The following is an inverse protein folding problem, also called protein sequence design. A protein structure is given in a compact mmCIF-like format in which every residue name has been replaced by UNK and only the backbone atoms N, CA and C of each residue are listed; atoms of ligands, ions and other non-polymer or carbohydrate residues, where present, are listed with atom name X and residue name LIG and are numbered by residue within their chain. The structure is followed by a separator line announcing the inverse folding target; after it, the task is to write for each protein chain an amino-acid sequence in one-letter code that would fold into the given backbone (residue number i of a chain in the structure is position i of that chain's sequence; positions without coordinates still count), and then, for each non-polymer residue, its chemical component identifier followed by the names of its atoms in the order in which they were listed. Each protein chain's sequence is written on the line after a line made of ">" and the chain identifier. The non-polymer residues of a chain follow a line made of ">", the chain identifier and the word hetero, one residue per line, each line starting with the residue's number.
data_IF_452333330233
#
_entry.id   IF_452333330233
#
_cell.length_a   1.000
_cell.length_b   1.000
_cell.length_c   1.000
_cell.angle_alpha   90.00
_cell.angle_beta   90.00
_cell.angle_gamma   90.00
#
_symmetry.space_group_name_H-M   'P 1'
#
loop_
_entity.id
_entity.type
_entity.pdbx_description
1 polymer ?
#
# COMPACT_ATOMS: atom_id res chain seq x y z
N UNK A 1 -22.67 -10.74 2.92
CA UNK A 1 -22.73 -9.96 3.63
C UNK A 1 -21.30 -9.14 4.34
N UNK A 2 -21.48 -7.63 4.16
CA UNK A 2 -20.76 -6.51 4.32
C UNK A 2 -19.75 -6.83 5.13
N UNK A 3 -18.43 -6.52 5.71
CA UNK A 3 -17.94 -6.25 6.80
C UNK A 3 -17.70 -5.02 7.09
N UNK A 4 -18.19 -4.04 8.05
CA UNK A 4 -18.02 -2.96 8.42
C UNK A 4 -16.32 -2.55 8.43
N UNK A 5 -15.81 -1.78 8.15
CA UNK A 5 -14.51 -1.07 7.98
C UNK A 5 -13.91 -0.79 9.71
N UNK A 6 -13.28 -1.63 10.20
CA UNK A 6 -13.06 -1.75 11.81
C UNK A 6 -11.86 -0.22 11.50
N UNK A 7 -12.10 0.94 12.04
CA UNK A 7 -10.57 1.78 11.78
C UNK A 7 -10.06 1.36 13.06
N UNK A 8 -8.13 1.79 12.51
CA UNK A 8 -7.04 1.10 13.41
C UNK A 8 -6.95 2.30 14.69
N UNK A 9 -6.39 1.99 15.72
CA UNK A 9 -6.31 2.58 16.89
C UNK A 9 -5.65 3.83 16.72
N UNK A 10 -6.68 4.72 16.92
CA UNK A 10 -6.41 6.17 17.00
C UNK A 10 -5.17 6.71 17.01
N UNK A 11 -4.46 6.31 18.43
CA UNK A 11 -3.11 6.82 19.09
C UNK A 11 -2.42 6.12 17.80
N UNK A 12 -2.23 4.83 17.68
CA UNK A 12 -1.19 4.09 16.93
C UNK A 12 -1.07 4.44 15.51
N UNK A 13 -2.52 5.02 15.03
CA UNK A 13 -2.52 5.42 13.83
C UNK A 13 -1.81 7.03 13.63
N UNK A 14 -1.53 7.95 14.46
CA UNK A 14 -1.30 9.17 14.25
C UNK A 14 0.40 8.99 14.36
N UNK A 15 1.00 8.01 15.69
CA UNK A 15 2.28 7.58 15.77
C UNK A 15 2.90 6.87 14.06
N UNK A 16 2.36 6.19 13.95
CA UNK A 16 3.05 5.78 12.89
C UNK A 16 2.94 6.71 12.13
N UNK A 17 1.77 7.01 11.53
CA UNK A 17 2.08 8.18 10.22
C UNK A 17 2.87 9.11 11.05
N UNK A 18 3.15 9.50 11.68
CA UNK A 18 3.96 10.59 12.06
C UNK A 18 5.72 10.17 11.19
N UNK A 19 5.83 8.90 12.24
CA UNK A 19 7.36 7.92 11.40
C UNK A 19 7.04 7.64 10.07
N UNK A 20 6.26 7.56 9.83
CA UNK A 20 6.61 7.58 8.18
C UNK A 20 6.40 8.40 7.51
N UNK A 21 6.10 10.04 7.46
CA UNK A 21 6.16 10.69 6.99
C UNK A 21 7.86 11.55 7.04
N UNK A 22 8.35 11.54 8.65
CA UNK A 22 9.38 11.57 8.68
C UNK A 22 10.86 10.91 8.32
N UNK A 23 10.60 9.20 7.69
CA UNK A 23 11.23 8.54 7.10
C UNK A 23 11.16 8.70 5.49
N UNK A 24 10.20 8.78 5.09
CA UNK A 24 9.95 8.94 3.91
C UNK A 24 9.26 10.03 2.96
N UNK A 25 9.58 10.76 3.81
CA UNK A 25 8.83 12.47 3.27
C UNK A 25 7.83 12.44 2.19
N UNK A 26 7.78 12.86 0.80
CA UNK A 26 6.89 13.05 -0.04
C UNK A 26 7.19 11.83 -1.26
N UNK A 27 7.45 10.47 -0.11
CA UNK A 27 6.91 9.10 -0.94
C UNK A 27 6.05 8.97 -0.20
N UNK A 28 5.17 9.53 1.18
CA UNK A 28 4.62 8.93 1.87
C UNK A 28 3.21 9.93 2.08
N UNK A 29 2.19 10.17 1.45
CA UNK A 29 0.93 10.77 1.45
C UNK A 29 -0.13 10.36 2.71
N UNK A 30 -1.28 11.32 3.58
CA UNK A 30 -2.22 11.00 4.00
C UNK A 30 -3.36 11.83 3.13
N UNK A 31 -2.96 12.21 2.09
CA UNK A 31 -4.22 13.65 1.03
C UNK A 31 -4.96 12.33 0.85
N UNK A 32 -6.64 13.06 1.10
CA UNK A 32 -7.68 12.48 1.08
C UNK A 32 -7.83 11.43 -0.31
N UNK A 33 -7.84 12.55 -1.45
CA UNK A 33 -8.25 11.81 -2.80
C UNK A 33 -7.37 10.57 -3.39
N UNK A 34 -6.15 10.84 -2.57
CA UNK A 34 -5.38 9.71 -2.64
C UNK A 34 -5.90 8.44 -2.33
N UNK A 35 -5.86 9.06 -1.05
CA UNK A 35 -5.65 7.57 0.02
C UNK A 35 -7.67 6.66 -0.61
N UNK A 36 -8.79 7.71 -0.79
CA UNK A 36 -10.05 7.52 -1.42
C UNK A 36 -9.61 6.10 -2.80
N UNK A 37 -9.03 6.70 -3.54
CA UNK A 37 -8.66 6.26 -5.03
C UNK A 37 -7.64 4.90 -5.00
N UNK A 38 -6.85 4.80 -3.62
CA UNK A 38 -6.41 3.94 -3.22
C UNK A 38 -7.04 2.42 -2.29
N UNK A 39 -8.29 3.15 -2.12
CA UNK A 39 -9.49 2.28 -1.31
C UNK A 39 -10.81 2.05 -2.17
N UNK A 40 -11.14 2.10 -3.61
CA UNK A 40 -11.79 2.22 -4.12
C UNK A 40 -11.08 0.93 -5.20
N UNK A 41 -12.16 -0.16 -5.29
CA UNK A 41 -11.44 -1.28 -6.26
C UNK A 41 -12.79 -1.66 -6.96
N UNK A 42 -12.89 -2.87 -8.19
CA UNK A 42 -13.70 -2.67 -8.88
C UNK A 42 -14.91 -3.99 -8.05
N UNK A 43 -14.45 -4.05 -6.77
CA UNK A 43 -15.06 -5.62 -6.26
C UNK A 43 -16.01 -5.32 -5.65
N UNK A 44 -16.77 -6.47 -5.09
CA UNK A 44 -18.04 -6.21 -4.51
C UNK A 44 -18.17 -4.86 -2.79
N UNK A 45 -17.23 -5.19 -2.57
CA UNK A 45 -17.01 -4.36 -1.33
C UNK A 45 -16.99 -2.62 -1.61
N UNK A 46 -17.40 -1.53 -0.49
CA UNK A 46 -17.79 -0.58 -0.49
C UNK A 46 -16.27 -0.35 -0.21
N UNK A 47 -15.71 1.21 -1.11
CA UNK A 47 -14.66 1.96 -0.90
C UNK A 47 -14.88 2.37 0.47
N UNK A 48 -13.01 1.79 0.49
CA UNK A 48 -11.98 1.68 2.03
C UNK A 48 -10.96 2.40 2.11
N UNK A 49 -11.05 3.11 2.22
CA UNK A 49 -9.52 4.15 2.22
C UNK A 49 -8.40 3.83 3.13
N UNK A 50 -7.59 3.64 2.80
CA UNK A 50 -6.50 3.51 3.89
C UNK A 50 -5.96 4.41 4.55
N UNK A 51 -5.28 4.62 6.22
CA UNK A 51 -4.97 5.55 6.65
C UNK A 51 -3.78 6.16 5.92
N UNK A 52 -2.82 5.99 5.04
CA UNK A 52 -2.03 6.66 4.34
C UNK A 52 -1.31 6.08 2.80
N UNK A 53 -0.81 6.42 2.10
CA UNK A 53 -0.13 5.66 1.20
C UNK A 53 1.22 6.09 0.57
N UNK A 54 1.94 4.89 0.53
CA UNK A 54 3.60 5.03 0.28
C UNK A 54 3.86 4.63 -1.11
N UNK A 55 4.57 5.23 -1.71
CA UNK A 55 5.43 4.78 -3.18
C UNK A 55 6.90 4.53 -2.84
N UNK A 56 7.15 3.12 -2.84
CA UNK A 56 8.62 2.77 -2.88
C UNK A 56 8.53 2.64 -4.29
N UNK A 57 10.86 2.95 -4.01
CA UNK A 57 11.18 2.98 -5.44
C UNK A 57 12.24 1.47 -5.31
N UNK A 58 12.37 1.08 -4.21
CA UNK A 58 13.24 -0.21 -4.15
C UNK A 58 12.66 -1.32 -3.48
N UNK A 59 13.35 -2.36 -3.28
CA UNK A 59 12.78 -3.27 -2.36
C UNK A 59 13.30 -3.08 -0.78
N UNK A 60 14.06 -2.37 -0.24
CA UNK A 60 14.86 -1.98 0.91
C UNK A 60 13.68 -0.98 1.85
N UNK A 61 13.04 0.05 0.60
CA UNK A 61 12.16 0.76 1.60
C UNK A 61 11.07 0.32 2.06
N UNK A 62 10.48 -0.46 0.80
CA UNK A 62 9.57 -1.35 0.89
C UNK A 62 9.47 -2.43 2.45
N UNK A 63 10.98 -2.96 2.69
CA UNK A 63 10.99 -3.53 3.99
C UNK A 63 10.93 -2.79 5.12
N UNK A 64 12.04 -1.53 5.30
CA UNK A 64 11.36 -0.51 6.06
C UNK A 64 10.54 -0.58 6.11
N UNK A 65 9.49 -0.09 5.65
CA UNK A 65 7.79 0.18 6.13
C UNK A 65 7.42 -0.73 6.41
N UNK A 66 7.37 -1.88 6.23
CA UNK A 66 6.82 -3.14 6.58
C UNK A 66 7.22 -3.24 8.04
N UNK A 67 8.75 -3.46 8.24
CA UNK A 67 9.26 -3.25 9.57
C UNK A 67 8.54 -2.17 10.30
N UNK A 68 8.35 -1.17 9.98
CA UNK A 68 7.47 -0.08 11.08
C UNK A 68 6.51 -0.08 11.25
N UNK A 69 5.70 -1.17 10.60
CA UNK A 69 3.99 -1.14 10.23
C UNK A 69 4.30 -2.57 11.48
N UNK A 70 4.97 -3.75 11.45
CA UNK A 70 4.91 -4.76 11.98
C UNK A 70 5.05 -4.64 13.13
N UNK A 71 6.02 -3.71 14.02
CA UNK A 71 6.30 -2.92 15.14
C UNK A 71 4.81 -2.78 15.81
N UNK A 72 4.34 -1.74 15.40
CA UNK A 72 3.37 -1.23 15.68
C UNK A 72 1.84 -1.99 15.34
N UNK A 73 2.02 -3.22 15.26
CA UNK A 73 0.68 -4.03 14.34
C UNK A 73 -0.28 -3.14 13.80
N UNK A 74 0.69 -2.27 12.82
CA UNK A 74 0.01 -1.43 11.53
C UNK A 74 -0.53 -2.47 10.64
N UNK A 75 -2.07 -2.14 9.84
CA UNK A 75 -2.33 -2.81 9.01
C UNK A 75 -1.74 -2.48 7.44
N UNK A 76 -1.37 -4.15 6.72
CA UNK A 76 -0.64 -3.24 5.16
C UNK A 76 -1.52 -3.82 4.12
N UNK A 77 -1.74 -3.06 3.33
CA UNK A 77 -2.17 -3.34 1.99
C UNK A 77 -1.52 -3.09 0.83
N UNK A 78 -1.06 -4.36 0.18
CA UNK A 78 -0.23 -3.50 -0.88
C UNK A 78 -0.82 -3.67 -1.96
N UNK A 79 -0.73 -2.76 -3.20
CA UNK A 79 -1.31 -2.30 -4.42
C UNK A 79 -0.49 -2.46 -5.19
N UNK A 80 -0.59 -2.95 -6.34
CA UNK A 80 -0.05 -2.77 -7.52
C UNK A 80 -1.05 -2.06 -8.75
N UNK A 81 -1.84 -2.46 -9.61
CA UNK A 81 -2.39 -1.33 -10.17
C UNK A 81 -4.21 -1.03 -10.03
N UNK A 82 -4.57 -2.06 -8.81
CA UNK A 82 -5.69 -1.78 -8.19
C UNK A 82 -6.95 -2.23 -9.18
N UNK A 83 -6.66 -3.66 -9.60
CA UNK A 83 -7.41 -3.86 -10.42
C UNK A 83 -7.98 -5.26 -10.17
N UNK A 84 -7.54 -5.83 -8.90
CA UNK A 84 -8.23 -7.08 -7.95
C UNK A 84 -9.90 -7.11 -7.86
N UNK A 85 -10.51 -8.04 -8.02
CA UNK A 85 -11.60 -7.76 -7.98
C UNK A 85 -12.30 -8.57 -6.44
N UNK A 86 -11.41 -9.34 -5.75
CA UNK A 86 -11.74 -10.11 -4.74
C UNK A 86 -11.13 -9.37 -3.37
N UNK A 87 -11.14 -7.57 -3.56
CA UNK A 87 -11.80 -7.17 -2.28
C UNK A 87 -10.18 -6.18 -1.72
N UNK A 88 -9.27 -7.38 -2.25
CA UNK A 88 -8.19 -7.23 -1.31
C UNK A 88 -7.45 -5.95 -0.84
N UNK A 89 -7.78 -5.31 -1.89
CA UNK A 89 -6.97 -3.53 -1.60
C UNK A 89 -8.14 -2.86 -0.35
N UNK A 90 -9.17 -3.06 -0.42
CA UNK A 90 -9.98 -2.41 0.77
C UNK A 90 -9.34 -2.62 2.01
N UNK A 91 -9.16 -1.36 2.67
CA UNK A 91 -8.57 -1.41 3.68
C UNK A 91 -9.66 -0.71 4.91
N UNK A 92 -10.26 -2.31 4.81
CA UNK A 92 -11.30 -2.33 5.96
C UNK A 92 -10.71 -1.98 7.75
N UNK A 93 -9.11 -2.19 8.21
CA UNK A 93 -8.69 -2.01 9.50
C UNK A 93 -7.95 -0.50 9.16
N UNK A 94 -8.09 0.40 7.64
CA UNK A 94 -6.87 1.51 7.51
C UNK A 94 -5.96 0.87 7.52
N UNK A 95 -4.58 1.28 7.89
CA UNK A 95 -3.68 0.78 7.82
C UNK A 95 -2.55 1.75 6.51
N UNK A 96 -1.43 1.29 6.53
CA UNK A 96 -0.57 1.83 5.34
C UNK A 96 -0.63 1.16 3.63
N UNK A 97 -1.04 1.49 2.90
CA UNK A 97 -1.42 0.97 1.54
C UNK A 97 0.12 1.30 1.13
N UNK A 98 0.75 0.07 0.50
CA UNK A 98 1.89 0.01 -0.31
C UNK A 98 1.78 0.16 -1.91
N UNK A 99 1.79 1.34 -2.38
CA UNK A 99 1.74 1.20 -4.27
C UNK A 99 3.03 1.11 -4.83
N UNK A 100 3.19 -0.40 -5.42
CA UNK A 100 4.12 -0.45 -5.61
C UNK A 100 4.80 0.03 -7.78
N UNK A 101 3.65 1.04 -8.03
CA UNK A 101 3.67 1.26 -9.18
C UNK A 101 4.92 2.16 -9.42
N UNK A 102 5.85 2.61 -8.51
CA UNK A 102 6.87 3.12 -8.79
C UNK A 102 8.47 2.34 -9.10
N UNK A 103 8.29 1.10 -8.74
CA UNK A 103 9.07 -0.35 -9.22
C UNK A 103 9.05 -0.77 -9.99
N UNK A 104 8.92 -0.09 -11.29
CA UNK A 104 8.53 -0.31 -12.88
C UNK A 104 9.76 -1.16 -13.44
N UNK A 105 10.69 -1.28 -13.31
CA UNK A 105 12.01 -1.44 -13.74
C UNK A 105 11.86 -2.39 -14.55
N UNK A 106 12.42 -2.65 -16.00
CA UNK A 106 12.70 -4.38 -16.63
C UNK A 106 13.75 -4.28 -16.42
N UNK A 107 14.75 -5.65 -15.45
CA UNK A 107 15.54 -5.81 -15.32
C UNK A 107 16.45 -6.54 -16.21
N UNK A 108 15.62 -7.46 -17.04
CA UNK A 108 16.60 -8.43 -17.97
C UNK A 108 15.70 -8.69 -18.94
N UNK A 109 15.87 -8.81 -19.91
CA UNK A 109 15.10 -9.70 -21.02
C UNK A 109 16.10 -10.79 -21.72
N UNK A 110 15.38 -11.95 -21.75
CA UNK A 110 16.23 -13.28 -22.22
C UNK A 110 15.46 -13.70 -23.83
N UNK A 111 15.02 -12.89 -24.67
CA UNK A 111 14.65 -13.41 -25.96
C UNK A 111 14.42 -15.38 -26.04
N UNK A 112 15.90 -15.83 -25.99
CA UNK A 112 16.10 -17.12 -26.80
C UNK A 112 15.55 -18.09 -25.90
N UNK A 113 14.73 -17.54 -24.74
CA UNK A 113 14.59 -18.23 -23.14
C UNK A 113 12.85 -17.90 -23.61
N UNK A 114 12.51 -16.72 -23.90
CA UNK A 114 11.21 -15.80 -23.64
C UNK A 114 10.84 -15.92 -22.64
N UNK A 115 11.59 -15.28 -21.60
CA UNK A 115 11.59 -15.23 -20.39
C UNK A 115 12.00 -13.37 -19.95
N UNK A 116 11.38 -12.36 -19.11
CA UNK A 116 11.59 -10.98 -18.69
C UNK A 116 11.37 -11.32 -17.15
N UNK A 117 12.58 -10.48 -16.99
CA UNK A 117 12.92 -10.22 -15.51
C UNK A 117 12.51 -8.98 -14.72
N UNK A 118 11.19 -8.69 -14.46
CA UNK A 118 11.15 -7.46 -13.77
C UNK A 118 11.10 -6.79 -12.08
N UNK A 119 11.03 -5.83 -12.07
CA UNK A 119 10.64 -5.53 -10.69
C UNK A 119 9.41 -5.31 -10.28
N UNK A 120 8.91 -5.95 -8.78
CA UNK A 120 7.18 -6.48 -8.67
C UNK A 120 6.31 -5.20 -8.15
#
# INVERSE_FOLDING_TARGET
>A
MQVAAIPSDPNVREKVIGILKQRFGDQFTTADAIRERHGKGESYHDTAAPDGVFFPNTTEEVADAVSICADHKFPIIPFGVGTALEGHIAALRGGLCIDLSMMNSVLEVNPEDLDVTVQA
#
